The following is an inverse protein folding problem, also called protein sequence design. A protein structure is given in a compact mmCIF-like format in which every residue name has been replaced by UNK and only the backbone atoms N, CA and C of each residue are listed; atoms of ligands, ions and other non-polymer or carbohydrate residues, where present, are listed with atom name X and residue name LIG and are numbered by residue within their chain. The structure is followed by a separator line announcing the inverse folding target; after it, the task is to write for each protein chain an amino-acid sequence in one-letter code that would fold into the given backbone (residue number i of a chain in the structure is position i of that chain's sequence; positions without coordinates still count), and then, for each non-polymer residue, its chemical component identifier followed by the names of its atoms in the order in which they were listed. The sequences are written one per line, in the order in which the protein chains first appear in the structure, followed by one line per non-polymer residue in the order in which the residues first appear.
data_IF_042568265987
#
_entry.id   IF_042568265987
#
_cell.length_a   1.000
_cell.length_b   1.000
_cell.length_c   1.000
_cell.angle_alpha   90.00
_cell.angle_beta   90.00
_cell.angle_gamma   90.00
#
_symmetry.space_group_name_H-M   'P 1'
#
loop_
_entity.id
_entity.type
_entity.pdbx_description
1 polymer ?
#
# COMPACT_ATOMS: atom_id res chain seq x y z
N UNK A 1 18.13 -8.43 5.31
CA UNK A 1 16.41 -7.44 5.70
C UNK A 1 16.16 -6.24 5.51
N UNK A 2 16.69 -4.92 6.51
CA UNK A 2 16.56 -3.87 6.43
C UNK A 2 17.12 -2.78 5.58
N UNK A 3 18.47 -3.12 5.59
CA UNK A 3 19.51 -2.79 4.12
C UNK A 3 19.00 -3.37 2.90
N UNK A 4 18.95 -4.64 2.81
CA UNK A 4 18.31 -4.87 1.43
C UNK A 4 16.41 -4.37 0.78
N UNK A 5 15.93 -4.47 1.84
CA UNK A 5 14.60 -3.34 1.72
C UNK A 5 14.95 -1.95 1.42
N UNK A 6 15.65 -1.41 1.76
CA UNK A 6 15.96 0.33 1.48
C UNK A 6 16.70 0.35 0.33
N UNK A 7 17.62 -0.78 -0.07
CA UNK A 7 18.21 -1.11 -1.37
C UNK A 7 17.03 -1.26 -2.55
N UNK A 8 16.01 -1.99 -1.99
CA UNK A 8 14.65 -2.05 -3.71
C UNK A 8 13.96 -0.59 -3.04
N UNK A 9 13.87 -0.08 -2.01
CA UNK A 9 12.86 1.06 -2.41
C UNK A 9 13.58 2.14 -3.06
N UNK A 10 15.06 2.23 -2.67
CA UNK A 10 15.67 2.84 -3.83
C UNK A 10 15.43 3.05 -5.09
N UNK A 11 15.76 1.74 -5.32
CA UNK A 11 15.34 1.55 -6.95
C UNK A 11 14.00 1.61 -7.46
N UNK A 12 13.17 1.59 -6.95
CA UNK A 12 11.56 1.79 -6.91
C UNK A 12 11.76 3.71 -7.27
N UNK A 13 12.06 3.93 -6.56
CA UNK A 13 12.06 5.80 -6.42
C UNK A 13 12.66 6.27 -7.16
N UNK A 14 14.14 6.01 -7.24
CA UNK A 14 14.99 6.41 -8.41
C UNK A 14 13.67 5.71 -9.92
N UNK A 15 13.36 4.84 -9.66
CA UNK A 15 12.45 4.80 -11.29
C UNK A 15 11.52 5.65 -11.88
N UNK A 16 10.76 5.74 -10.19
CA UNK A 16 9.26 6.68 -10.23
C UNK A 16 10.18 8.28 -10.72
N UNK A 17 11.29 8.42 -10.23
CA UNK A 17 11.77 10.00 -10.22
C UNK A 17 12.02 10.32 -12.04
N UNK A 18 12.83 8.86 -12.38
CA UNK A 18 12.84 9.02 -13.81
C UNK A 18 11.84 8.71 -14.75
N UNK A 19 10.50 8.07 -14.34
CA UNK A 19 9.39 8.08 -14.89
C UNK A 19 8.83 9.73 -15.03
N UNK A 20 8.40 10.17 -16.50
CA UNK A 20 8.42 11.54 -16.51
C UNK A 20 6.77 11.56 -15.98
N UNK A 21 6.12 11.11 -14.98
CA UNK A 21 5.04 11.07 -14.36
C UNK A 21 4.97 11.87 -12.54
N UNK A 22 3.69 11.86 -12.60
CA UNK A 22 3.58 12.02 -11.01
C UNK A 22 3.12 11.54 -9.69
N UNK A 23 3.35 11.04 -8.83
CA UNK A 23 3.05 10.11 -7.91
C UNK A 23 2.87 11.39 -6.88
N UNK A 24 1.84 11.02 -5.78
CA UNK A 24 0.72 11.28 -5.07
C UNK A 24 1.86 11.34 -4.03
N UNK A 25 2.75 12.06 -2.90
CA UNK A 25 3.35 11.81 -1.76
C UNK A 25 2.62 11.52 -0.81
N UNK A 26 0.85 12.26 -0.75
CA UNK A 26 0.28 12.33 0.46
C UNK A 26 -0.40 10.52 0.24
N UNK A 27 -0.18 9.50 -0.66
CA UNK A 27 -0.46 8.45 -1.24
C UNK A 27 0.01 7.77 -1.03
N UNK A 28 1.53 7.86 -0.74
CA UNK A 28 2.33 7.12 -0.78
C UNK A 28 2.68 6.43 0.05
N UNK A 29 2.82 5.09 0.94
CA UNK A 29 3.48 4.81 2.11
C UNK A 29 4.82 3.49 1.82
N UNK A 30 5.76 3.67 1.87
CA UNK A 30 7.26 3.76 1.84
C UNK A 30 7.77 2.77 3.10
N UNK A 31 8.41 2.04 3.82
CA UNK A 31 8.63 1.20 4.71
C UNK A 31 7.89 1.12 5.39
N UNK A 32 6.40 0.74 5.31
CA UNK A 32 5.22 0.49 6.71
C UNK A 32 5.42 -0.81 6.53
N UNK A 33 5.01 -1.45 8.15
CA UNK A 33 5.01 -2.69 9.04
C UNK A 33 3.41 -2.60 8.46
N UNK A 34 2.39 -2.17 8.29
CA UNK A 34 1.30 -2.50 7.10
C UNK A 34 0.99 -1.67 6.23
N UNK A 35 0.19 -1.96 4.80
CA UNK A 35 0.21 -1.51 3.84
C UNK A 35 -1.02 -1.51 3.14
N UNK A 36 -1.87 -0.74 2.54
CA UNK A 36 -2.85 -1.14 1.75
C UNK A 36 -2.53 -1.67 0.26
N UNK A 37 -3.07 -2.44 -0.33
CA UNK A 37 -2.17 -2.93 -2.06
C UNK A 37 -3.79 -3.68 -2.14
N UNK A 38 -4.62 -2.55 -3.04
CA UNK A 38 -5.86 -2.94 -4.03
C UNK A 38 -6.70 -3.35 -2.92
N UNK A 39 -7.04 -2.31 -2.07
CA UNK A 39 -8.34 -2.73 -0.97
C UNK A 39 -8.14 -3.63 -0.03
N UNK A 40 -6.64 -4.44 0.21
CA UNK A 40 -6.29 -5.58 0.96
C UNK A 40 -5.05 -4.78 1.91
N UNK A 41 -5.06 -4.88 3.05
CA UNK A 41 -4.28 -4.18 4.41
C UNK A 41 -3.69 -5.96 4.36
N UNK A 42 -2.61 -5.17 3.65
CA UNK A 42 -1.04 -6.52 3.63
C UNK A 42 0.02 -6.26 5.15
N UNK A 43 0.03 -7.16 6.13
CA UNK A 43 0.78 -7.27 7.18
C UNK A 43 1.67 -8.21 7.32
N UNK A 44 2.59 -8.53 8.18
CA UNK A 44 3.61 -9.36 8.00
C UNK A 44 3.24 -11.18 8.34
N UNK A 45 1.77 -11.04 8.64
CA UNK A 45 1.15 -12.58 8.74
C UNK A 45 0.60 -12.67 8.06
N UNK A 46 -0.14 -11.79 7.28
CA UNK A 46 -0.78 -12.34 5.72
C UNK A 46 -1.46 -10.59 5.42
N UNK A 47 -2.67 -11.34 4.70
CA UNK A 47 -3.56 -10.11 4.06
C UNK A 47 -4.75 -10.22 4.61
N UNK A 48 -5.42 -9.39 4.98
CA UNK A 48 -6.92 -9.17 5.30
C UNK A 48 -7.78 -7.91 4.95
N UNK A 49 -8.97 -8.26 4.40
CA UNK A 49 -9.49 -6.74 3.45
C UNK A 49 -9.46 -5.65 4.59
N UNK A 50 -9.51 -4.92 3.50
CA UNK A 50 -9.39 -3.14 4.09
C UNK A 50 -10.91 -2.70 4.95
N UNK A 51 -10.22 -2.27 6.15
CA UNK A 51 -11.66 -2.20 7.27
C UNK A 51 -12.79 -1.41 6.75
N UNK A 52 -12.53 -0.62 5.70
CA UNK A 52 -13.32 0.34 5.43
C UNK A 52 -14.09 -0.20 3.98
N UNK A 53 -13.84 -1.07 3.41
CA UNK A 53 -14.41 -2.09 2.62
C UNK A 53 -15.03 -3.23 3.12
N UNK A 54 -14.57 -3.90 4.25
CA UNK A 54 -15.49 -4.40 5.25
C UNK A 54 -16.82 -3.85 5.62
N UNK A 55 -16.44 -2.72 6.36
CA UNK A 55 -17.87 -1.90 6.83
C UNK A 55 -18.96 -1.48 5.63
N UNK A 56 -17.92 -1.53 4.12
CA UNK A 56 -18.84 -1.36 2.60
C UNK A 56 -19.98 -2.14 2.97
N UNK A 57 -19.17 -3.76 2.94
CA UNK A 57 -20.22 -4.75 3.13
C UNK A 57 -20.89 -4.89 3.76
N UNK A 58 -21.27 -4.67 5.17
CA UNK A 58 -21.76 -5.05 6.36
C UNK A 58 -22.58 -3.95 6.63
N UNK A 59 -22.51 -2.86 6.25
CA UNK A 59 -23.38 -1.81 5.92
C UNK A 59 -24.37 -1.63 4.53
N UNK A 60 -24.45 -2.88 3.74
CA UNK A 60 -25.27 -2.40 2.32
C UNK A 60 -26.75 -2.72 2.89
N UNK A 61 -27.31 -1.68 2.25
CA UNK A 61 -28.48 -1.74 2.76
C UNK A 61 -29.71 -2.68 1.75
N UNK A 62 -30.58 -3.14 2.45
CA UNK A 62 -31.40 -4.01 1.64
C UNK A 62 -31.99 -3.13 0.83
N UNK A 63 -32.21 -4.11 -0.59
CA UNK A 63 -32.75 -4.11 -1.45
C UNK A 63 -34.32 -3.67 -1.74
#
# INVERSE_FOLDING_TARGET
FVWEHFQNLNCVVQCMKHACRTFSRTKASLCCIEIVVVGQKCTYEGQVPDDKIAEVVLTWPAC
#
